data_IF_105861324098
#
_entry.id   IF_105861324098
#
_cell.length_a   1.000
_cell.length_b   1.000
_cell.length_c   1.000
_cell.angle_alpha   90.00
_cell.angle_beta   90.00
_cell.angle_gamma   90.00
#
_symmetry.space_group_name_H-M   'P 1'
#
loop_
_entity.id
_entity.type
_entity.pdbx_description
1 polymer ?
#
# COMPACT_ATOMS: atom_id res chain seq x y z
N UNK A 1 -7.51 8.97 -14.90
CA UNK A 1 -7.27 9.21 -13.90
C UNK A 1 -8.03 9.04 -12.45
N UNK A 2 -7.42 8.53 -11.42
CA UNK A 2 -7.90 7.27 -10.75
C UNK A 2 -8.93 7.96 -9.25
N UNK A 3 -10.04 8.67 -9.69
CA UNK A 3 -10.63 9.46 -8.87
C UNK A 3 -11.01 8.86 -7.78
N UNK A 4 -10.65 7.34 -7.62
CA UNK A 4 -11.19 6.84 -6.47
C UNK A 4 -10.06 6.22 -5.46
N UNK A 5 -9.26 7.46 -6.13
CA UNK A 5 -8.18 7.57 -4.53
C UNK A 5 -8.80 8.64 -3.55
N UNK A 6 -9.49 9.22 -3.86
CA UNK A 6 -10.42 10.58 -3.37
C UNK A 6 -11.06 10.12 -2.49
N UNK A 7 -11.57 8.60 -2.48
CA UNK A 7 -13.02 7.95 -1.77
C UNK A 7 -12.20 7.19 -0.66
N UNK A 8 -11.15 7.66 -0.20
CA UNK A 8 -10.29 7.23 1.00
C UNK A 8 -10.91 8.42 1.82
N UNK A 9 -10.83 8.03 3.24
CA UNK A 9 -11.50 8.60 4.54
C UNK A 9 -10.15 9.54 5.15
N UNK A 10 -8.61 9.61 4.83
CA UNK A 10 -8.12 10.55 4.57
C UNK A 10 -8.42 11.77 3.93
N UNK A 11 -8.83 11.80 2.73
CA UNK A 11 -9.04 12.99 1.99
C UNK A 11 -10.64 13.46 2.07
N UNK A 12 -11.19 12.93 3.34
CA UNK A 12 -12.45 13.30 3.85
C UNK A 12 -11.83 15.00 4.44
N UNK A 13 -12.96 16.34 3.77
CA UNK A 13 -12.95 17.67 4.29
C UNK A 13 -11.92 18.48 3.65
N UNK A 14 -10.68 17.74 3.12
CA UNK A 14 -10.26 18.22 2.00
C UNK A 14 -10.54 19.15 0.74
N UNK A 15 -9.81 20.39 0.77
CA UNK A 15 -10.65 21.51 -0.34
C UNK A 15 -10.21 20.79 -1.66
N UNK A 16 -11.47 20.98 -2.86
CA UNK A 16 -11.09 20.77 -3.91
C UNK A 16 -10.08 21.56 -4.60
N UNK A 17 -9.22 22.66 -4.30
CA UNK A 17 -8.33 22.70 -4.67
C UNK A 17 -6.71 21.86 -4.52
N UNK A 18 -6.47 21.64 -3.23
CA UNK A 18 -5.68 19.79 -2.69
C UNK A 18 -6.59 18.78 -3.64
N UNK A 19 -7.60 18.61 -3.67
CA UNK A 19 -7.89 17.42 -4.30
C UNK A 19 -7.61 17.59 -6.00
N UNK A 20 -7.47 18.49 -6.51
CA UNK A 20 -6.73 18.99 -7.84
C UNK A 20 -5.36 18.47 -7.59
N UNK A 21 -4.85 19.15 -6.54
CA UNK A 21 -2.81 18.75 -6.42
C UNK A 21 -2.70 16.99 -5.94
N UNK A 22 -3.71 16.41 -5.44
CA UNK A 22 -3.28 15.47 -5.21
C UNK A 22 -3.98 14.26 -6.74
N UNK A 23 -4.84 14.76 -7.07
CA UNK A 23 -5.19 13.95 -8.85
C UNK A 23 -3.31 14.55 -9.66
N UNK A 24 -3.10 15.05 -9.42
CA UNK A 24 -1.57 15.62 -10.70
C UNK A 24 -0.36 15.06 -9.84
N UNK A 25 -0.20 13.68 -8.62
CA UNK A 25 0.78 12.83 -8.17
C UNK A 25 0.93 11.95 -9.05
N UNK A 26 1.93 11.66 -9.31
CA UNK A 26 2.63 10.60 -10.10
C UNK A 26 2.13 8.93 -9.80
N UNK A 27 1.18 8.93 -9.69
CA UNK A 27 0.38 7.55 -8.97
C UNK A 27 1.08 6.53 -10.16
N UNK A 28 1.16 5.04 -9.76
CA UNK A 28 0.79 3.44 -10.02
C UNK A 28 0.09 2.93 -9.95
N UNK A 29 -0.80 2.70 -10.58
CA UNK A 29 -1.69 1.48 -10.67
C UNK A 29 -1.63 0.03 -11.30
N UNK A 30 -1.37 -1.07 -10.15
CA UNK A 30 -1.33 -2.33 -10.18
C UNK A 30 -1.96 -3.25 -9.73
N UNK A 31 -2.42 -4.03 -11.04
CA UNK A 31 -3.25 -5.31 -10.26
C UNK A 31 -2.31 -6.15 -9.91
N UNK A 32 -2.45 -7.10 -9.11
CA UNK A 32 -1.89 -8.03 -8.43
C UNK A 32 -2.95 -9.25 -8.02
N UNK A 33 -2.33 -10.91 -8.78
CA UNK A 33 -2.74 -11.92 -8.43
C UNK A 33 -2.42 -12.44 -7.24
N UNK A 34 -3.60 -13.62 -6.30
CA UNK A 34 -3.04 -13.77 -5.27
C UNK A 34 -1.57 -14.75 -4.99
N UNK A 35 -1.12 -14.11 -3.97
CA UNK A 35 0.86 -15.12 -3.83
C UNK A 35 1.42 -14.55 -4.63
N UNK A 36 1.13 -12.90 -5.13
CA UNK A 36 2.11 -12.33 -5.70
C UNK A 36 2.72 -11.55 -4.79
N UNK A 37 4.08 -11.38 -4.52
CA UNK A 37 5.33 -10.43 -3.86
C UNK A 37 4.69 -8.85 -4.35
N UNK A 38 4.57 -7.80 -3.66
CA UNK A 38 4.37 -6.61 -3.90
C UNK A 38 5.50 -6.01 -3.67
N UNK A 39 5.69 -6.06 -2.67
CA UNK A 39 7.43 -5.90 -2.52
C UNK A 39 7.96 -6.19 -1.41
N UNK A 40 9.26 -6.73 -1.35
CA UNK A 40 10.16 -7.34 -0.82
C UNK A 40 10.68 -6.63 0.75
N UNK A 41 10.92 -7.71 2.09
CA UNK A 41 11.69 -7.18 3.41
C UNK A 41 12.71 -6.71 2.58
N UNK A 42 13.73 -5.65 3.03
CA UNK A 42 14.64 -4.50 2.85
C UNK A 42 14.52 -4.00 1.70
N UNK A 43 13.64 -4.06 0.86
CA UNK A 43 13.82 -2.34 -0.15
C UNK A 43 12.88 -1.53 0.22
N UNK A 44 13.43 -0.74 -0.47
CA UNK A 44 13.58 0.91 -0.26
C UNK A 44 12.09 0.97 -0.19
N UNK A 45 11.31 1.94 0.82
CA UNK A 45 9.90 2.55 1.18
C UNK A 45 9.45 3.24 0.16
N UNK A 46 9.56 3.02 -1.45
CA UNK A 46 9.15 4.30 -2.45
C UNK A 46 7.46 4.53 -2.62
N UNK A 47 6.67 3.83 -1.73
CA UNK A 47 5.17 4.07 -2.27
C UNK A 47 4.62 3.34 -1.00
N UNK A 48 3.25 4.10 -0.42
CA UNK A 48 1.86 4.10 -0.15
C UNK A 48 0.74 3.24 -1.06
N UNK A 49 0.51 2.75 -0.58
CA UNK A 49 -0.76 1.24 -1.15
C UNK A 49 -1.88 1.76 -0.49
N UNK A 50 -2.61 1.72 -1.52
CA UNK A 50 -3.56 2.48 -1.60
C UNK A 50 -5.05 1.01 -2.13
N UNK A 51 -5.78 0.57 -1.04
CA UNK A 51 -5.96 -0.65 -1.78
C UNK A 51 -7.31 -0.45 -2.51
N UNK A 52 -7.95 -0.88 -4.03
CA UNK A 52 -9.20 -0.66 -4.52
C UNK A 52 -10.00 -1.56 -4.14
N UNK A 53 -9.57 -3.04 -4.15
CA UNK A 53 -10.18 -4.55 -4.43
C UNK A 53 -8.96 -5.28 -3.61
N UNK A 54 -9.40 -5.92 -3.07
CA UNK A 54 -8.75 -7.21 -2.58
C UNK A 54 -8.13 -7.04 -0.97
N UNK A 55 -7.01 -7.78 -1.11
CA UNK A 55 -6.45 -7.34 0.43
C UNK A 55 -4.96 -7.95 0.21
N UNK A 56 -3.98 -7.23 1.19
CA UNK A 56 -2.43 -7.27 1.27
C UNK A 56 -2.42 -7.96 2.47
N UNK A 57 -1.43 -8.19 2.73
CA UNK A 57 -0.47 -8.73 3.86
C UNK A 57 0.60 -8.83 3.96
N UNK A 58 1.04 -8.66 5.44
CA UNK A 58 2.45 -8.42 5.69
C UNK A 58 3.26 -9.66 6.16
N UNK A 59 4.16 -10.39 5.21
CA UNK A 59 4.57 -11.76 5.47
C UNK A 59 6.07 -11.71 5.71
N UNK A 60 6.39 -12.26 7.22
CA UNK A 60 7.60 -12.45 7.49
C UNK A 60 7.86 -14.42 7.47
N UNK A 61 9.43 -14.19 7.33
CA UNK A 61 9.24 -16.16 7.83
C UNK A 61 10.14 -16.50 9.01
N UNK A 62 10.13 -17.43 9.20
CA UNK A 62 11.15 -17.93 10.71
C UNK A 62 11.83 -18.28 10.17
N UNK A 63 12.76 -18.66 11.57
CA UNK A 63 13.75 -19.31 11.12
C UNK A 63 13.53 -20.46 10.51
N UNK A 64 12.90 -21.64 10.95
CA UNK A 64 12.15 -22.54 10.28
C UNK A 64 11.48 -21.92 8.63
N UNK A 65 11.55 -21.35 8.21
CA UNK A 65 11.03 -20.98 6.55
C UNK A 65 9.45 -21.24 7.17
N UNK A 66 8.49 -21.21 8.03
CA UNK A 66 7.42 -21.36 8.50
C UNK A 66 6.85 -19.14 7.97
N UNK A 67 6.08 -19.39 7.16
CA UNK A 67 5.04 -18.45 7.59
C UNK A 67 4.43 -17.54 8.40
N UNK A 68 4.59 -15.76 8.89
CA UNK A 68 4.19 -15.24 9.68
C UNK A 68 3.50 -14.55 9.42
N UNK A 69 2.35 -14.07 9.47
CA UNK A 69 1.70 -13.09 8.87
C UNK A 69 1.21 -11.69 9.75
N UNK A 70 1.78 -10.68 9.89
CA UNK A 70 1.64 -10.22 11.01
C UNK A 70 0.51 -9.01 10.59
N UNK A 71 0.17 -8.91 9.70
CA UNK A 71 -1.79 -8.03 9.55
C UNK A 71 -2.09 -8.20 7.93
N UNK A 72 -3.29 -8.11 7.63
CA UNK A 72 -4.30 -7.93 6.44
C UNK A 72 -4.75 -6.95 6.25
N UNK A 73 -4.38 -6.36 5.61
CA UNK A 73 -4.82 -4.79 4.65
C UNK A 73 -5.90 -5.44 3.65
N UNK A 74 -6.91 -4.99 3.69
CA UNK A 74 -8.12 -5.05 2.91
C UNK A 74 -8.60 -3.87 2.50
N UNK A 75 -9.33 -3.86 1.30
CA UNK A 75 -10.03 -2.90 0.58
C UNK A 75 -10.01 -1.69 1.43
N UNK A 76 -10.02 -0.51 0.74
CA UNK A 76 -9.60 1.21 1.78
C UNK A 76 -8.86 1.08 2.60
N UNK A 77 -8.00 0.03 2.93
CA UNK A 77 -6.57 0.48 3.70
C UNK A 77 -5.39 1.05 3.02
N UNK A 78 -4.66 1.81 3.46
CA UNK A 78 -4.14 2.84 3.30
C UNK A 78 -2.49 1.91 4.19
N UNK A 79 -1.40 1.63 3.28
CA UNK A 79 -0.59 0.89 4.03
C UNK A 79 0.78 0.70 3.44
N UNK A 80 2.19 0.88 3.91
CA UNK A 80 2.27 0.93 5.03
C UNK A 80 2.30 2.48 5.28
N UNK A 81 1.29 3.35 5.89
CA UNK A 81 1.57 4.64 5.97
C UNK A 81 2.05 4.78 7.23
N UNK A 82 1.78 4.14 8.28
CA UNK A 82 2.50 4.65 9.61
C UNK A 82 4.23 4.33 9.34
N UNK A 83 4.68 4.00 8.43
CA UNK A 83 6.16 3.74 8.55
C UNK A 83 6.93 4.81 7.79
N UNK A 84 6.04 5.83 6.93
CA UNK A 84 6.57 7.15 6.90
C UNK A 84 6.69 8.12 8.17
N UNK A 85 5.85 8.10 9.00
CA UNK A 85 6.36 8.70 10.07
C UNK A 85 7.35 8.11 11.56
N UNK A 86 7.31 6.92 11.30
CA UNK A 86 8.50 5.98 12.26
C UNK A 86 9.86 6.40 11.25
N UNK A 87 9.79 7.33 9.98
CA UNK A 87 11.23 7.17 9.73
C UNK A 87 11.95 6.26 8.75
N UNK A 88 11.63 5.35 8.51
CA UNK A 88 11.64 3.99 7.85
C UNK A 88 12.04 4.17 6.23
N UNK A 89 13.17 3.82 5.96
CA UNK A 89 13.44 3.62 4.74
C UNK A 89 13.59 2.54 4.01
N UNK A 90 13.34 1.77 4.41
CA UNK A 90 12.46 0.32 4.31
C UNK A 90 12.07 -0.47 4.69
N UNK A 91 11.42 -1.74 3.78
CA UNK A 91 10.17 -2.50 4.22
C UNK A 91 10.85 -3.20 5.39
N UNK A 92 10.33 -3.40 6.67
CA UNK A 92 10.54 -4.42 7.32
C UNK A 92 10.16 -5.92 7.00
N UNK A 93 9.04 -6.09 6.76
CA UNK A 93 8.81 -7.38 6.39
C UNK A 93 8.61 -7.48 4.46
N UNK A 94 8.15 -8.61 4.09
CA UNK A 94 7.44 -8.84 2.84
C UNK A 94 5.96 -7.89 2.74
N UNK A 95 5.81 -7.50 1.82
CA UNK A 95 4.21 -7.73 1.54
C UNK A 95 3.57 -8.27 0.32
N UNK A 96 2.33 -9.33 0.45
CA UNK A 96 1.84 -10.19 -0.56
C UNK A 96 0.52 -9.97 -0.78
N UNK A 97 -0.16 -10.21 -2.39
CA UNK A 97 -1.32 -10.11 -2.27
C UNK A 97 -1.82 -11.37 -1.78
N UNK A 98 -2.85 -11.37 -0.66
CA UNK A 98 -3.62 -12.11 -0.46
C UNK A 98 -4.75 -13.27 -1.23
N UNK A 99 -5.56 -11.84 -1.68
CA UNK A 99 -6.71 -11.80 -2.38
C UNK A 99 -6.52 -11.11 -3.67
N UNK A 100 -6.62 -11.06 -5.22
CA UNK A 100 -6.75 -10.87 -6.17
C UNK A 100 -6.88 -9.51 -5.90
N UNK A 101 -5.87 -7.90 -5.61
CA UNK A 101 -5.98 -6.68 -5.45
C UNK A 101 -5.97 -5.99 -6.60
N UNK A 102 -6.55 -4.75 -6.56
CA UNK A 102 -6.31 -3.40 -7.30
C UNK A 102 -5.58 -2.47 -6.11
N UNK A 103 -4.54 -2.11 -6.56
CA UNK A 103 -4.00 -1.03 -5.58
C UNK A 103 -3.12 0.23 -6.78
N UNK A 104 -3.46 1.03 -5.80
CA UNK A 104 -3.03 2.50 -6.18
C UNK A 104 -1.41 2.92 -5.63
N UNK A 105 -0.31 2.74 -6.17
CA UNK A 105 0.93 3.12 -5.20
C UNK A 105 1.29 4.64 -5.64
N UNK A 106 1.13 5.22 -4.31
CA UNK A 106 1.42 6.85 -4.28
C UNK A 106 3.14 6.96 -3.76
N UNK A 107 3.36 7.92 -4.62
CA UNK A 107 5.35 8.17 -4.01
C UNK A 107 5.13 8.61 -2.01
N UNK A 108 6.20 7.91 -1.67
CA UNK A 108 6.22 8.09 -0.60
C UNK A 108 7.40 9.33 -0.17
N UNK A 109 7.55 9.58 -1.28
CA UNK A 109 9.01 10.78 -0.89
C UNK A 109 8.58 11.61 -2.38
#
# INVERSE_FOLDING_TARGET
MYKELLDFHIFEGISEQSKERIMKIPILYKEYEAEEIVSFFGEELKYIHFILKGTLKTTEYSIQGREIVSSYYPKRSIFPFYLLYSGAQTQPYNITCFKDAQVIHVPAT
#
